data_IF_435810602907
#
_entry.id   IF_435810602907
#
_cell.length_a   1.000
_cell.length_b   1.000
_cell.length_c   1.000
_cell.angle_alpha   90.00
_cell.angle_beta   90.00
_cell.angle_gamma   90.00
#
_symmetry.space_group_name_H-M   'P 1'
#
loop_
_entity.id
_entity.type
_entity.pdbx_description
1 polymer ?
2 polymer ?
3 non-polymer ?
4 non-polymer ?
5 water ?
#
# COMPACT_ATOMS: atom_id res chain seq x y z
N UNK A 1 -21.99 12.50 -1.27
CA UNK A 1 -21.62 11.07 -1.05
C UNK A 1 -22.67 10.37 -0.21
N UNK A 2 -22.80 9.06 -0.42
CA UNK A 2 -23.84 8.29 0.26
C UNK A 2 -23.63 8.23 1.77
N UNK A 3 -22.44 8.55 2.25
CA UNK A 3 -22.19 8.57 3.69
C UNK A 3 -22.34 9.96 4.29
N UNK A 4 -22.77 10.94 3.49
CA UNK A 4 -22.83 12.31 3.95
C UNK A 4 -23.79 12.52 5.11
N UNK A 5 -24.81 11.68 5.24
CA UNK A 5 -25.78 11.86 6.31
C UNK A 5 -25.45 11.10 7.58
N UNK A 6 -24.37 10.33 7.61
CA UNK A 6 -24.02 9.55 8.79
C UNK A 6 -22.94 10.25 9.62
N UNK A 7 -23.11 10.21 10.94
CA UNK A 7 -22.14 10.81 11.86
C UNK A 7 -20.75 10.22 11.65
N UNK A 8 -19.73 11.07 11.79
CA UNK A 8 -18.35 10.59 11.73
C UNK A 8 -18.11 9.42 12.67
N UNK A 9 -18.55 9.54 13.93
CA UNK A 9 -18.27 8.49 14.89
C UNK A 9 -18.99 7.18 14.52
N UNK A 10 -20.19 7.29 13.94
CA UNK A 10 -20.92 6.10 13.50
C UNK A 10 -20.21 5.41 12.34
N UNK A 11 -19.66 6.19 11.41
CA UNK A 11 -18.87 5.62 10.32
C UNK A 11 -17.66 4.87 10.85
N UNK A 12 -16.96 5.44 11.83
CA UNK A 12 -15.81 4.75 12.40
C UNK A 12 -16.26 3.48 13.11
N UNK A 13 -17.35 3.58 13.89
CA UNK A 13 -17.87 2.40 14.58
C UNK A 13 -18.24 1.30 13.58
N UNK A 14 -18.87 1.66 12.47
CA UNK A 14 -19.28 0.66 11.50
C UNK A 14 -18.09 0.13 10.70
N UNK A 15 -17.06 0.95 10.48
CA UNK A 15 -15.84 0.44 9.88
C UNK A 15 -15.24 -0.68 10.72
N UNK A 16 -15.27 -0.54 12.05
CA UNK A 16 -14.72 -1.57 12.92
C UNK A 16 -15.59 -2.83 12.88
N UNK A 17 -16.91 -2.66 12.81
CA UNK A 17 -17.80 -3.80 12.65
C UNK A 17 -17.55 -4.51 11.32
N UNK A 18 -17.42 -3.74 10.24
CA UNK A 18 -17.16 -4.33 8.93
C UNK A 18 -15.87 -5.14 8.94
N UNK A 19 -14.83 -4.62 9.60
CA UNK A 19 -13.58 -5.38 9.72
C UNK A 19 -13.83 -6.71 10.41
N UNK A 20 -14.58 -6.70 11.53
CA UNK A 20 -14.86 -7.95 12.22
C UNK A 20 -15.60 -8.94 11.34
N UNK A 21 -16.46 -8.43 10.46
CA UNK A 21 -17.24 -9.26 9.54
C UNK A 21 -16.51 -9.55 8.24
N UNK A 22 -15.27 -9.07 8.10
CA UNK A 22 -14.48 -9.22 6.89
C UNK A 22 -15.19 -8.65 5.67
N UNK A 23 -15.91 -7.55 5.88
CA UNK A 23 -16.62 -6.85 4.82
C UNK A 23 -15.81 -5.62 4.43
N UNK A 24 -14.74 -5.85 3.67
CA UNK A 24 -13.76 -4.79 3.49
C UNK A 24 -14.22 -3.70 2.53
N UNK A 25 -15.07 -4.03 1.55
CA UNK A 25 -15.62 -2.98 0.71
C UNK A 25 -16.49 -2.02 1.52
N UNK A 26 -17.35 -2.56 2.38
CA UNK A 26 -18.11 -1.72 3.30
C UNK A 26 -17.16 -0.90 4.18
N UNK A 27 -16.14 -1.55 4.74
CA UNK A 27 -15.20 -0.86 5.61
C UNK A 27 -14.57 0.32 4.89
N UNK A 28 -14.18 0.13 3.63
CA UNK A 28 -13.56 1.21 2.86
C UNK A 28 -14.54 2.34 2.62
N UNK A 29 -15.79 2.00 2.26
CA UNK A 29 -16.78 3.04 2.03
C UNK A 29 -17.05 3.84 3.30
N UNK A 30 -17.09 3.16 4.45
CA UNK A 30 -17.30 3.87 5.72
C UNK A 30 -16.14 4.82 6.00
N UNK A 31 -14.90 4.34 5.80
CA UNK A 31 -13.74 5.18 6.10
C UNK A 31 -13.62 6.32 5.10
N UNK A 32 -13.95 6.08 3.82
CA UNK A 32 -14.03 7.18 2.86
C UNK A 32 -14.98 8.26 3.35
N UNK A 33 -16.18 7.85 3.81
CA UNK A 33 -17.12 8.80 4.36
C UNK A 33 -16.55 9.56 5.55
N UNK A 34 -15.82 8.86 6.42
CA UNK A 34 -15.21 9.51 7.57
C UNK A 34 -14.18 10.55 7.14
N UNK A 35 -13.32 10.18 6.18
CA UNK A 35 -12.34 11.14 5.67
C UNK A 35 -13.04 12.38 5.12
N UNK A 36 -14.13 12.18 4.38
CA UNK A 36 -14.82 13.28 3.72
C UNK A 36 -15.54 14.21 4.70
N UNK A 37 -15.62 13.84 5.98
CA UNK A 37 -16.10 14.79 6.97
C UNK A 37 -15.14 15.98 7.12
N UNK A 38 -13.88 15.83 6.71
CA UNK A 38 -12.96 16.95 6.65
C UNK A 38 -12.04 17.12 7.83
N UNK A 39 -12.24 16.36 8.90
CA UNK A 39 -11.36 16.41 10.06
C UNK A 39 -10.16 15.49 9.84
N UNK A 40 -9.05 15.81 10.49
CA UNK A 40 -7.87 14.95 10.42
C UNK A 40 -8.20 13.61 11.08
N UNK A 41 -7.40 12.61 10.71
CA UNK A 41 -7.60 11.26 11.23
C UNK A 41 -6.61 10.97 12.36
N UNK A 42 -7.09 10.30 13.39
CA UNK A 42 -6.23 9.79 14.45
C UNK A 42 -5.40 8.60 13.97
N UNK A 43 -4.43 8.19 14.78
CA UNK A 43 -3.58 7.07 14.43
C UNK A 43 -4.43 5.82 14.14
N UNK A 44 -5.36 5.51 15.04
CA UNK A 44 -6.22 4.35 14.88
C UNK A 44 -7.07 4.47 13.61
N UNK A 45 -7.56 5.68 13.34
CA UNK A 45 -8.42 5.88 12.17
C UNK A 45 -7.62 5.77 10.88
N UNK A 46 -6.38 6.27 10.87
CA UNK A 46 -5.55 6.10 9.69
C UNK A 46 -5.35 4.63 9.38
N UNK A 47 -5.16 3.81 10.42
CA UNK A 47 -4.94 2.40 10.17
C UNK A 47 -6.22 1.68 9.76
N UNK A 48 -7.38 2.18 10.18
CA UNK A 48 -8.62 1.60 9.64
C UNK A 48 -8.76 1.89 8.16
N UNK A 49 -8.42 3.13 7.76
CA UNK A 49 -8.45 3.49 6.34
C UNK A 49 -7.53 2.59 5.53
N UNK A 50 -6.29 2.42 5.98
CA UNK A 50 -5.33 1.63 5.21
C UNK A 50 -5.73 0.16 5.16
N UNK A 51 -6.16 -0.42 6.29
CA UNK A 51 -6.57 -1.82 6.31
C UNK A 51 -7.69 -2.05 5.31
N UNK A 52 -8.67 -1.15 5.28
CA UNK A 52 -9.84 -1.35 4.42
C UNK A 52 -9.42 -1.40 2.95
N UNK A 53 -8.74 -0.36 2.49
CA UNK A 53 -8.40 -0.30 1.07
C UNK A 53 -7.31 -1.31 0.71
N UNK A 54 -6.41 -1.63 1.63
CA UNK A 54 -5.41 -2.66 1.34
C UNK A 54 -6.06 -4.00 1.02
N UNK A 55 -7.12 -4.36 1.75
CA UNK A 55 -7.81 -5.61 1.51
C UNK A 55 -8.60 -5.56 0.21
N UNK A 56 -9.29 -4.45 -0.06
CA UNK A 56 -10.03 -4.33 -1.31
C UNK A 56 -9.09 -4.45 -2.51
N UNK A 57 -8.05 -3.61 -2.54
CA UNK A 57 -7.16 -3.60 -3.69
C UNK A 57 -6.33 -4.88 -3.75
N UNK A 58 -6.05 -5.49 -2.60
CA UNK A 58 -5.32 -6.76 -2.61
C UNK A 58 -6.08 -7.85 -3.33
N UNK A 59 -7.39 -7.92 -3.11
CA UNK A 59 -8.21 -8.88 -3.84
C UNK A 59 -8.26 -8.59 -5.33
N UNK A 60 -8.37 -7.30 -5.68
CA UNK A 60 -8.39 -6.95 -7.10
C UNK A 60 -7.06 -7.28 -7.77
N UNK A 61 -5.95 -7.01 -7.09
CA UNK A 61 -4.64 -7.30 -7.66
C UNK A 61 -4.45 -8.79 -7.87
N UNK A 62 -4.84 -9.60 -6.88
CA UNK A 62 -4.72 -11.04 -7.03
C UNK A 62 -5.54 -11.54 -8.21
N UNK A 63 -6.77 -11.04 -8.35
CA UNK A 63 -7.60 -11.41 -9.50
C UNK A 63 -6.98 -10.95 -10.81
N UNK A 64 -6.48 -9.72 -10.86
CA UNK A 64 -5.83 -9.23 -12.07
C UNK A 64 -4.64 -10.11 -12.46
N UNK A 65 -3.87 -10.59 -11.48
CA UNK A 65 -2.72 -11.44 -11.81
C UNK A 65 -3.17 -12.77 -12.38
N UNK A 66 -4.21 -13.37 -11.81
CA UNK A 66 -4.75 -14.61 -12.37
C UNK A 66 -5.15 -14.40 -13.83
N UNK A 67 -5.93 -13.34 -14.10
CA UNK A 67 -6.43 -13.11 -15.44
C UNK A 67 -5.31 -12.74 -16.41
N UNK A 68 -4.35 -11.94 -15.95
CA UNK A 68 -3.22 -11.58 -16.80
C UNK A 68 -2.41 -12.81 -17.19
N UNK A 69 -2.25 -13.76 -16.26
CA UNK A 69 -1.54 -15.00 -16.58
C UNK A 69 -2.29 -15.79 -17.63
N UNK A 70 -3.61 -15.92 -17.48
CA UNK A 70 -4.42 -16.62 -18.48
C UNK A 70 -4.29 -15.92 -19.83
N UNK A 71 -4.32 -14.59 -19.83
CA UNK A 71 -4.22 -13.84 -21.07
C UNK A 71 -2.88 -14.07 -21.75
N UNK A 72 -1.79 -14.05 -20.98
CA UNK A 72 -0.47 -14.25 -21.55
C UNK A 72 -0.36 -15.64 -22.18
N UNK A 73 -0.87 -16.66 -21.50
CA UNK A 73 -0.83 -18.01 -22.07
C UNK A 73 -1.62 -18.08 -23.37
N UNK A 74 -2.75 -17.35 -23.46
CA UNK A 74 -3.53 -17.36 -24.68
C UNK A 74 -2.78 -16.74 -25.85
N UNK A 75 -1.76 -15.95 -25.58
CA UNK A 75 -0.95 -15.32 -26.62
C UNK A 75 0.35 -16.06 -26.87
N UNK A 76 0.48 -17.29 -26.39
CA UNK A 76 1.64 -18.13 -26.68
C UNK A 76 1.44 -18.87 -27.99
N UNK A 77 2.54 -19.35 -28.56
CA UNK A 77 2.48 -20.11 -29.80
C UNK A 77 1.70 -21.40 -29.59
N UNK A 78 0.76 -21.68 -30.50
CA UNK A 78 -0.02 -22.88 -30.44
C UNK A 78 -1.26 -22.80 -29.57
N UNK A 79 -1.56 -21.64 -29.00
CA UNK A 79 -2.76 -21.47 -28.20
C UNK A 79 -3.96 -21.25 -29.11
N UNK A 80 -5.06 -21.95 -28.82
CA UNK A 80 -6.26 -21.83 -29.62
C UNK A 80 -6.91 -20.46 -29.38
N UNK A 81 -7.36 -19.83 -30.47
CA UNK A 81 -8.03 -18.55 -30.37
C UNK A 81 -9.37 -18.72 -29.66
N UNK A 82 -9.61 -17.91 -28.63
CA UNK A 82 -10.82 -18.02 -27.84
C UNK A 82 -11.64 -16.73 -27.83
N UNK A 83 -11.23 -15.73 -28.59
CA UNK A 83 -12.00 -14.50 -28.70
C UNK A 83 -11.53 -13.44 -27.74
N UNK A 84 -12.30 -12.36 -27.62
CA UNK A 84 -11.87 -11.21 -26.83
C UNK A 84 -12.17 -11.30 -25.35
N UNK A 85 -12.76 -12.40 -24.88
CA UNK A 85 -13.35 -12.41 -23.56
C UNK A 85 -12.30 -12.29 -22.45
N UNK A 86 -11.17 -12.98 -22.57
CA UNK A 86 -10.14 -12.90 -21.54
C UNK A 86 -9.64 -11.47 -21.39
N UNK A 87 -9.31 -10.83 -22.52
CA UNK A 87 -8.85 -9.44 -22.47
C UNK A 87 -9.92 -8.54 -21.89
N UNK A 88 -11.17 -8.68 -22.33
CA UNK A 88 -12.24 -7.83 -21.85
C UNK A 88 -12.36 -7.93 -20.33
N UNK A 89 -12.36 -9.15 -19.81
CA UNK A 89 -12.58 -9.34 -18.38
C UNK A 89 -11.36 -8.89 -17.57
N UNK A 90 -10.15 -9.13 -18.08
CA UNK A 90 -8.97 -8.56 -17.45
C UNK A 90 -9.06 -7.04 -17.42
N UNK A 91 -9.50 -6.44 -18.53
CA UNK A 91 -9.68 -4.99 -18.57
C UNK A 91 -10.72 -4.53 -17.55
N UNK A 92 -11.81 -5.28 -17.38
CA UNK A 92 -12.85 -4.90 -16.43
C UNK A 92 -12.28 -4.84 -15.02
N UNK A 93 -11.56 -5.88 -14.62
CA UNK A 93 -10.97 -5.92 -13.28
C UNK A 93 -9.92 -4.82 -13.15
N UNK A 94 -9.11 -4.64 -14.19
CA UNK A 94 -8.09 -3.59 -14.20
C UNK A 94 -8.71 -2.22 -14.00
N UNK A 95 -9.81 -1.93 -14.69
CA UNK A 95 -10.45 -0.63 -14.57
C UNK A 95 -11.00 -0.41 -13.16
N UNK A 96 -11.57 -1.45 -12.56
CA UNK A 96 -12.08 -1.36 -11.19
C UNK A 96 -10.94 -1.11 -10.21
N UNK A 97 -9.82 -1.82 -10.40
CA UNK A 97 -8.64 -1.64 -9.55
C UNK A 97 -8.11 -0.22 -9.67
N UNK A 98 -7.97 0.29 -10.90
CA UNK A 98 -7.52 1.66 -11.09
C UNK A 98 -8.47 2.64 -10.42
N UNK A 99 -9.77 2.36 -10.45
CA UNK A 99 -10.72 3.24 -9.81
C UNK A 99 -10.52 3.31 -8.31
N UNK A 100 -10.24 2.16 -7.68
CA UNK A 100 -9.96 2.15 -6.25
C UNK A 100 -8.69 2.94 -5.96
N UNK A 101 -7.64 2.73 -6.76
CA UNK A 101 -6.41 3.48 -6.54
C UNK A 101 -6.66 4.97 -6.70
N UNK A 102 -7.43 5.38 -7.72
CA UNK A 102 -7.70 6.79 -7.92
C UNK A 102 -8.47 7.37 -6.73
N UNK A 103 -9.39 6.58 -6.17
CA UNK A 103 -10.16 7.04 -5.03
C UNK A 103 -9.27 7.30 -3.82
N UNK A 104 -8.35 6.36 -3.54
CA UNK A 104 -7.45 6.53 -2.42
C UNK A 104 -6.56 7.74 -2.64
N UNK A 105 -5.96 7.84 -3.84
CA UNK A 105 -5.09 8.97 -4.14
C UNK A 105 -5.86 10.28 -4.08
N UNK A 106 -7.15 10.26 -4.44
CA UNK A 106 -7.96 11.46 -4.32
C UNK A 106 -8.20 11.87 -2.88
N UNK A 107 -8.39 10.89 -1.99
CA UNK A 107 -8.53 11.23 -0.57
C UNK A 107 -7.25 11.82 -0.02
N UNK A 108 -6.10 11.26 -0.41
CA UNK A 108 -4.82 11.79 0.06
C UNK A 108 -4.62 13.22 -0.44
N UNK A 109 -5.02 13.50 -1.69
CA UNK A 109 -4.83 14.82 -2.26
C UNK A 109 -5.90 15.82 -1.81
N UNK A 110 -7.06 15.33 -1.34
CA UNK A 110 -8.17 16.20 -0.95
C UNK A 110 -8.80 15.68 0.35
N UNK A 111 -8.17 15.97 1.50
CA UNK A 111 -7.01 16.85 1.66
C UNK A 111 -6.11 16.31 2.78
N UNK A 112 -5.97 14.98 2.86
CA UNK A 112 -5.28 14.37 3.99
C UNK A 112 -3.82 14.81 4.08
N UNK A 113 -3.10 14.79 2.95
CA UNK A 113 -1.67 15.04 3.02
C UNK A 113 -1.39 16.49 3.40
N UNK A 114 -2.11 17.44 2.82
CA UNK A 114 -1.79 18.83 3.05
C UNK A 114 -2.05 19.25 4.50
N UNK A 115 -2.92 18.56 5.22
CA UNK A 115 -3.16 18.89 6.61
C UNK A 115 -2.30 18.07 7.58
N UNK A 116 -1.54 17.09 7.10
CA UNK A 116 -0.78 16.20 7.98
C UNK A 116 0.59 16.81 8.27
N UNK A 117 0.79 17.23 9.52
CA UNK A 117 2.01 17.91 9.90
C UNK A 117 2.95 17.09 10.76
N UNK A 118 2.41 16.18 11.56
CA UNK A 118 3.26 15.32 12.38
C UNK A 118 3.90 14.24 11.52
N UNK A 119 5.11 13.83 11.92
CA UNK A 119 5.84 12.84 11.12
C UNK A 119 5.04 11.56 10.95
N UNK A 120 4.36 11.09 12.01
CA UNK A 120 3.69 9.79 11.93
C UNK A 120 2.54 9.82 10.93
N UNK A 121 1.81 10.93 10.84
CA UNK A 121 0.73 11.02 9.86
C UNK A 121 1.26 11.30 8.47
N UNK A 122 2.21 12.24 8.34
CA UNK A 122 2.69 12.60 7.01
C UNK A 122 3.40 11.43 6.34
N UNK A 123 4.27 10.73 7.07
CA UNK A 123 4.96 9.58 6.51
C UNK A 123 3.96 8.48 6.14
N UNK A 124 3.00 8.23 7.03
CA UNK A 124 1.95 7.24 6.75
C UNK A 124 1.24 7.54 5.44
N UNK A 125 0.82 8.79 5.24
CA UNK A 125 0.04 9.12 4.05
C UNK A 125 0.91 9.10 2.79
N UNK A 126 2.16 9.54 2.90
CA UNK A 126 3.04 9.50 1.74
C UNK A 126 3.40 8.07 1.35
N UNK A 127 3.58 7.19 2.34
CA UNK A 127 3.73 5.77 2.03
C UNK A 127 2.50 5.26 1.28
N UNK A 128 1.30 5.65 1.71
CA UNK A 128 0.08 5.23 1.02
C UNK A 128 0.06 5.75 -0.41
N UNK A 129 0.45 7.02 -0.62
CA UNK A 129 0.50 7.55 -1.97
C UNK A 129 1.47 6.75 -2.83
N UNK A 130 2.65 6.42 -2.29
CA UNK A 130 3.57 5.58 -3.04
C UNK A 130 3.00 4.21 -3.32
N UNK A 131 2.35 3.61 -2.33
CA UNK A 131 1.77 2.28 -2.51
C UNK A 131 0.74 2.26 -3.64
N UNK A 132 -0.17 3.24 -3.67
CA UNK A 132 -1.25 3.18 -4.65
C UNK A 132 -0.79 3.61 -6.04
N UNK A 133 0.24 4.46 -6.14
CA UNK A 133 0.86 4.65 -7.45
C UNK A 133 1.60 3.39 -7.88
N UNK A 134 2.19 2.65 -6.93
CA UNK A 134 2.82 1.38 -7.27
C UNK A 134 1.79 0.38 -7.80
N UNK A 135 0.60 0.31 -7.19
CA UNK A 135 -0.42 -0.61 -7.70
C UNK A 135 -0.89 -0.18 -9.08
N UNK A 136 -0.98 1.13 -9.34
CA UNK A 136 -1.25 1.58 -10.70
C UNK A 136 -0.11 1.17 -11.64
N UNK A 137 1.13 1.25 -11.16
CA UNK A 137 2.27 0.91 -12.00
C UNK A 137 2.27 -0.57 -12.38
N UNK A 138 1.76 -1.43 -11.50
CA UNK A 138 1.76 -2.87 -11.75
C UNK A 138 0.95 -3.21 -13.00
N UNK A 139 -0.06 -2.43 -13.32
CA UNK A 139 -0.93 -2.71 -14.47
C UNK A 139 -0.70 -1.77 -15.62
N UNK A 140 0.20 -0.79 -15.47
CA UNK A 140 0.41 0.23 -16.50
C UNK A 140 1.22 -0.34 -17.65
N UNK A 141 0.81 0.03 -18.88
CA UNK A 141 1.49 -0.42 -20.08
C UNK A 141 1.68 0.65 -21.14
N UNK A 142 1.14 1.86 -20.94
CA UNK A 142 1.12 2.85 -21.99
C UNK A 142 2.01 4.07 -21.81
N UNK A 143 1.58 5.20 -22.37
CA UNK A 143 2.40 6.41 -22.42
C UNK A 143 2.75 6.95 -21.04
N UNK A 144 1.93 6.66 -20.04
CA UNK A 144 2.08 7.27 -18.73
C UNK A 144 2.76 6.38 -17.72
N UNK A 145 3.24 5.20 -18.13
CA UNK A 145 3.84 4.27 -17.19
C UNK A 145 5.04 4.89 -16.47
N UNK A 146 5.90 5.59 -17.20
CA UNK A 146 7.07 6.18 -16.55
C UNK A 146 6.67 7.26 -15.56
N UNK A 147 5.65 8.05 -15.89
CA UNK A 147 5.21 9.09 -14.96
C UNK A 147 4.55 8.48 -13.73
N UNK A 148 3.81 7.39 -13.91
CA UNK A 148 3.20 6.71 -12.76
C UNK A 148 4.29 6.18 -11.83
N UNK A 149 5.31 5.55 -12.41
CA UNK A 149 6.42 5.03 -11.62
C UNK A 149 7.12 6.16 -10.88
N UNK A 150 7.35 7.29 -11.56
CA UNK A 150 8.06 8.37 -10.90
C UNK A 150 7.21 9.02 -9.81
N UNK A 151 5.88 9.00 -9.97
CA UNK A 151 5.02 9.48 -8.90
C UNK A 151 5.13 8.59 -7.67
N UNK A 152 5.17 7.27 -7.86
CA UNK A 152 5.39 6.37 -6.73
C UNK A 152 6.73 6.66 -6.07
N UNK A 153 7.79 6.70 -6.89
CA UNK A 153 9.13 6.98 -6.38
C UNK A 153 9.17 8.28 -5.58
N UNK A 154 8.59 9.34 -6.13
CA UNK A 154 8.66 10.64 -5.48
C UNK A 154 7.97 10.63 -4.12
N UNK A 155 6.80 9.98 -4.03
CA UNK A 155 6.09 9.90 -2.77
C UNK A 155 6.88 9.10 -1.73
N UNK A 156 7.38 7.93 -2.13
CA UNK A 156 8.21 7.13 -1.23
C UNK A 156 9.44 7.91 -0.77
N UNK A 157 10.07 8.65 -1.68
CA UNK A 157 11.30 9.35 -1.34
C UNK A 157 11.04 10.45 -0.31
N UNK A 158 9.97 11.22 -0.49
CA UNK A 158 9.62 12.23 0.51
C UNK A 158 9.34 11.57 1.86
N UNK A 159 8.62 10.44 1.85
CA UNK A 159 8.34 9.74 3.10
C UNK A 159 9.62 9.24 3.75
N UNK A 160 10.56 8.70 2.95
CA UNK A 160 11.83 8.24 3.48
C UNK A 160 12.61 9.38 4.11
N UNK A 161 12.70 10.52 3.40
CA UNK A 161 13.46 11.65 3.92
C UNK A 161 12.93 12.10 5.27
N UNK A 162 11.60 12.20 5.42
CA UNK A 162 11.01 12.62 6.68
C UNK A 162 11.24 11.56 7.75
N UNK A 163 11.06 10.28 7.41
CA UNK A 163 11.17 9.22 8.41
C UNK A 163 12.59 9.13 8.94
N UNK A 164 13.59 9.35 8.08
CA UNK A 164 14.96 9.27 8.55
C UNK A 164 15.30 10.44 9.47
N UNK A 165 14.73 11.61 9.22
CA UNK A 165 15.00 12.77 10.05
C UNK A 165 14.22 12.74 11.37
N UNK A 166 12.97 12.23 11.35
CA UNK A 166 12.04 12.47 12.44
C UNK A 166 11.66 11.24 13.24
N UNK A 167 12.05 10.04 12.82
CA UNK A 167 11.64 8.81 13.47
C UNK A 167 12.84 7.94 13.80
N UNK A 168 12.75 7.14 14.85
CA UNK A 168 13.83 6.18 15.15
C UNK A 168 13.85 5.05 14.13
N UNK A 169 14.99 4.37 13.98
CA UNK A 169 15.09 3.31 12.95
C UNK A 169 14.17 2.13 13.19
N UNK A 170 13.66 1.95 14.40
CA UNK A 170 12.74 0.86 14.70
C UNK A 170 11.27 1.23 14.56
N UNK A 171 10.97 2.47 14.18
CA UNK A 171 9.57 2.87 14.06
C UNK A 171 8.84 1.99 13.07
N UNK A 172 7.72 1.37 13.45
CA UNK A 172 7.04 0.46 12.51
C UNK A 172 6.61 1.09 11.20
N UNK A 173 6.23 2.38 11.20
CA UNK A 173 5.86 3.03 9.95
C UNK A 173 7.10 3.19 9.07
N UNK A 174 8.21 3.63 9.66
CA UNK A 174 9.46 3.73 8.91
C UNK A 174 9.87 2.37 8.34
N UNK A 175 9.75 1.31 9.13
CA UNK A 175 10.14 -0.02 8.67
C UNK A 175 9.26 -0.50 7.52
N UNK A 176 7.94 -0.32 7.64
CA UNK A 176 7.04 -0.76 6.58
C UNK A 176 7.20 0.05 5.32
N UNK A 177 7.47 1.35 5.46
CA UNK A 177 7.78 2.17 4.30
C UNK A 177 9.01 1.64 3.58
N UNK A 178 10.08 1.36 4.33
CA UNK A 178 11.30 0.87 3.70
C UNK A 178 11.07 -0.49 3.05
N UNK A 179 10.34 -1.38 3.71
CA UNK A 179 9.98 -2.66 3.10
C UNK A 179 9.33 -2.46 1.74
N UNK A 180 8.34 -1.57 1.66
CA UNK A 180 7.58 -1.40 0.43
C UNK A 180 8.39 -0.66 -0.63
N UNK A 181 9.16 0.36 -0.24
CA UNK A 181 10.02 1.05 -1.21
C UNK A 181 11.05 0.08 -1.78
N UNK A 182 11.55 -0.84 -0.93
CA UNK A 182 12.44 -1.89 -1.41
C UNK A 182 11.74 -2.77 -2.46
N UNK A 183 10.49 -3.17 -2.19
CA UNK A 183 9.75 -3.96 -3.18
C UNK A 183 9.56 -3.15 -4.47
N UNK A 184 9.26 -1.85 -4.33
CA UNK A 184 9.17 -0.98 -5.51
C UNK A 184 10.46 -1.06 -6.33
N UNK A 185 11.61 -0.89 -5.68
CA UNK A 185 12.87 -0.96 -6.39
C UNK A 185 13.02 -2.30 -7.12
N UNK A 186 12.66 -3.39 -6.44
CA UNK A 186 12.92 -4.72 -6.98
C UNK A 186 12.00 -5.01 -8.16
N UNK A 187 10.71 -4.71 -8.00
CA UNK A 187 9.65 -5.17 -8.89
C UNK A 187 9.24 -4.16 -9.94
N UNK A 188 9.31 -2.88 -9.63
CA UNK A 188 8.75 -1.83 -10.47
C UNK A 188 9.87 -1.07 -11.20
N UNK A 189 10.92 -0.70 -10.48
CA UNK A 189 11.99 0.12 -11.02
C UNK A 189 13.15 -0.67 -11.60
N UNK A 190 13.07 -2.01 -11.58
CA UNK A 190 14.13 -2.83 -12.16
C UNK A 190 15.47 -2.54 -11.50
N UNK A 191 15.46 -2.36 -10.18
CA UNK A 191 16.65 -1.99 -9.41
C UNK A 191 16.82 -2.95 -8.24
N UNK A 192 17.05 -4.23 -8.53
CA UNK A 192 17.18 -5.21 -7.42
C UNK A 192 18.33 -4.91 -6.48
N UNK A 193 19.43 -4.33 -6.95
CA UNK A 193 20.54 -4.02 -6.05
C UNK A 193 20.12 -2.93 -5.05
N UNK A 194 19.39 -1.91 -5.51
CA UNK A 194 18.88 -0.90 -4.60
C UNK A 194 17.89 -1.51 -3.60
N UNK A 195 17.03 -2.42 -4.08
CA UNK A 195 16.08 -3.08 -3.19
C UNK A 195 16.79 -3.84 -2.08
N UNK A 196 17.85 -4.57 -2.44
CA UNK A 196 18.58 -5.37 -1.46
C UNK A 196 19.35 -4.47 -0.50
N UNK A 197 20.01 -3.43 -1.02
CA UNK A 197 20.75 -2.52 -0.15
C UNK A 197 19.82 -1.84 0.85
N UNK A 198 18.66 -1.38 0.40
CA UNK A 198 17.74 -0.71 1.31
C UNK A 198 17.23 -1.66 2.39
N UNK A 199 16.86 -2.89 2.02
CA UNK A 199 16.34 -3.82 3.00
C UNK A 199 17.41 -4.17 4.04
N UNK A 200 18.66 -4.36 3.60
CA UNK A 200 19.72 -4.72 4.53
C UNK A 200 20.03 -3.57 5.48
N UNK A 201 20.23 -2.37 4.94
CA UNK A 201 20.55 -1.23 5.79
C UNK A 201 19.41 -0.93 6.75
N UNK A 202 18.16 -1.04 6.28
CA UNK A 202 17.03 -0.84 7.17
C UNK A 202 17.03 -1.86 8.30
N UNK A 203 17.24 -3.13 7.96
CA UNK A 203 17.27 -4.19 8.97
C UNK A 203 18.39 -3.93 9.98
N UNK A 204 19.61 -3.64 9.51
CA UNK A 204 20.74 -3.49 10.41
C UNK A 204 20.58 -2.29 11.33
N UNK A 205 20.08 -1.18 10.80
CA UNK A 205 19.89 0.01 11.64
C UNK A 205 18.81 -0.21 12.68
N UNK A 206 17.77 -0.98 12.35
CA UNK A 206 16.75 -1.31 13.34
C UNK A 206 17.32 -2.23 14.41
N UNK A 207 18.07 -3.26 14.00
CA UNK A 207 18.69 -4.18 14.95
C UNK A 207 19.45 -3.43 16.03
N UNK A 208 20.21 -2.40 15.64
CA UNK A 208 21.06 -1.67 16.56
C UNK A 208 20.28 -0.77 17.51
N UNK A 209 19.00 -0.51 17.23
CA UNK A 209 18.15 0.35 18.06
C UNK A 209 17.19 -0.45 18.92
N UNK A 210 17.14 -1.78 18.77
CA UNK A 210 16.17 -2.57 19.52
C UNK A 210 16.37 -2.45 21.02
N UNK A 211 17.60 -2.19 21.47
CA UNK A 211 17.90 -2.16 22.90
C UNK A 211 17.18 -1.03 23.62
N UNK A 212 16.70 -0.03 22.89
CA UNK A 212 16.03 1.11 23.48
C UNK A 212 14.55 0.85 23.80
N UNK A 213 14.03 -0.29 23.37
CA UNK A 213 12.59 -0.50 23.28
C UNK A 213 12.04 -1.32 24.43
N UNK A 214 10.77 -1.08 24.75
CA UNK A 214 10.00 -1.95 25.60
C UNK A 214 9.76 -3.30 24.92
N UNK A 215 9.28 -4.26 25.71
CA UNK A 215 8.94 -5.57 25.17
C UNK A 215 7.90 -5.46 24.07
N UNK A 216 6.88 -4.62 24.26
CA UNK A 216 5.81 -4.54 23.25
C UNK A 216 6.31 -3.88 21.97
N UNK A 217 7.10 -2.81 22.09
CA UNK A 217 7.66 -2.17 20.91
C UNK A 217 8.65 -3.09 20.20
N UNK A 218 9.44 -3.83 20.98
CA UNK A 218 10.36 -4.82 20.41
C UNK A 218 9.60 -5.82 19.54
N UNK A 219 8.47 -6.32 20.03
CA UNK A 219 7.65 -7.24 19.25
C UNK A 219 7.18 -6.61 17.95
N UNK A 220 6.69 -5.36 18.02
CA UNK A 220 6.19 -4.69 16.82
C UNK A 220 7.30 -4.54 15.78
N UNK A 221 8.49 -4.12 16.21
CA UNK A 221 9.57 -3.84 15.29
C UNK A 221 10.18 -5.12 14.72
N UNK A 222 10.41 -6.13 15.57
CA UNK A 222 11.02 -7.36 15.08
C UNK A 222 10.10 -8.07 14.09
N UNK A 223 8.78 -7.94 14.25
CA UNK A 223 7.87 -8.54 13.29
C UNK A 223 8.13 -8.02 11.87
N UNK A 224 8.29 -6.70 11.73
CA UNK A 224 8.51 -6.14 10.40
C UNK A 224 9.94 -6.40 9.95
N UNK A 225 10.91 -6.43 10.88
CA UNK A 225 12.27 -6.78 10.51
C UNK A 225 12.32 -8.17 9.87
N UNK A 226 11.49 -9.09 10.37
CA UNK A 226 11.47 -10.43 9.79
C UNK A 226 10.96 -10.40 8.36
N UNK A 227 10.05 -9.48 8.03
CA UNK A 227 9.60 -9.35 6.65
C UNK A 227 10.73 -8.86 5.74
N UNK A 228 11.53 -7.90 6.23
CA UNK A 228 12.71 -7.49 5.48
C UNK A 228 13.64 -8.68 5.26
N UNK A 229 13.85 -9.49 6.31
CA UNK A 229 14.70 -10.67 6.20
C UNK A 229 14.13 -11.67 5.20
N UNK A 230 12.80 -11.86 5.22
CA UNK A 230 12.18 -12.78 4.27
C UNK A 230 12.50 -12.38 2.84
N UNK A 231 12.42 -11.08 2.54
CA UNK A 231 12.69 -10.61 1.19
C UNK A 231 14.17 -10.76 0.85
N UNK A 232 15.06 -10.44 1.78
CA UNK A 232 16.48 -10.61 1.51
C UNK A 232 16.80 -12.07 1.23
N UNK A 233 16.19 -12.98 1.97
CA UNK A 233 16.41 -14.41 1.74
C UNK A 233 15.88 -14.83 0.37
N UNK A 234 14.74 -14.28 -0.03
CA UNK A 234 14.18 -14.60 -1.34
C UNK A 234 15.06 -14.05 -2.46
N UNK A 235 15.67 -12.89 -2.25
CA UNK A 235 16.35 -12.16 -3.32
C UNK A 235 17.83 -12.45 -3.41
N UNK A 236 18.42 -13.14 -2.44
CA UNK A 236 19.84 -13.45 -2.45
C UNK A 236 20.09 -14.96 -2.36
N UNK B 5 10.19 -20.80 -2.72
CA UNK B 5 9.60 -19.59 -3.26
C UNK B 5 8.45 -19.10 -2.40
N UNK B 6 8.30 -17.79 -2.30
CA UNK B 6 7.14 -17.21 -1.65
C UNK B 6 6.97 -15.79 -2.14
N UNK B 7 5.72 -15.36 -2.30
CA UNK B 7 5.40 -13.99 -2.66
C UNK B 7 6.10 -13.03 -1.71
N UNK B 8 6.96 -12.18 -2.27
CA UNK B 8 7.72 -11.20 -1.47
C UNK B 8 6.77 -10.44 -0.55
N UNK B 9 7.30 -9.87 0.53
CA UNK B 9 6.47 -9.26 1.54
C UNK B 9 6.34 -7.76 1.35
N UNK B 10 5.11 -7.26 1.42
CA UNK B 10 4.83 -5.84 1.55
C UNK B 10 3.82 -5.67 2.68
N UNK B 11 3.68 -4.44 3.16
CA UNK B 11 2.83 -4.14 4.30
C UNK B 11 1.82 -3.03 4.02
X LIG C 1 -25.28 0.79 7.89
X LIG D 1 10.37 11.87 16.40
X LIG E 1 -21.64 15.40 13.28
X LIG F 1 -2.56 19.09 10.95
#
# INVERSE_FOLDING_TARGET
GAMGSMERASLIQKAKLAEQAERYEDMAAFMKGAVEKGEELSCEERNLLSVAYKNVVGGQRAAWRVLSSIEQKSNEEGSEEKGPEVREYREKVETELQGVCDTVLGLLDSHLIKEAGDAESRVFYLKMKGDYYRYLAEVATGDDKKRIIDSARSAYQEAMDISKKEMPPTNPIRLGLALNFSVFHYEIANSPEEAISLAKTTFDEAMADLHTLSEDSYKDSTLIMQLLRDNLTLWTADNAGEEGGEAPQEPQS
IQDLWQWRKSL
CL CL
MG MG
MG MG
MG MG
#
